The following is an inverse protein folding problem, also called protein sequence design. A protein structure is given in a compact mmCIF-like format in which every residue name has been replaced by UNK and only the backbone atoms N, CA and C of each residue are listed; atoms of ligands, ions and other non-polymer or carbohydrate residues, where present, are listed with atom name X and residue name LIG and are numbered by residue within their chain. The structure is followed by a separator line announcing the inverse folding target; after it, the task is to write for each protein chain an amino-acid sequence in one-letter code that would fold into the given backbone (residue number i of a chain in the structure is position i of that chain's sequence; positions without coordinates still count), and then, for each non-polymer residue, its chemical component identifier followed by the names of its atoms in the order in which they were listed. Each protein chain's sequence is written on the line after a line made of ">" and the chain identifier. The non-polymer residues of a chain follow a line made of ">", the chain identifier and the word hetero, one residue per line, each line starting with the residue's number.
data_IF_666141844545
#
_entry.id   IF_666141844545
#
_cell.length_a   1.000
_cell.length_b   1.000
_cell.length_c   1.000
_cell.angle_alpha   90.00
_cell.angle_beta   90.00
_cell.angle_gamma   90.00
#
_symmetry.space_group_name_H-M   'P 1'
#
loop_
_entity.id
_entity.type
_entity.pdbx_description
1 polymer ?
#
# COMPACT_ATOMS: atom_id res chain seq x y z
N UNK A 1 68.43 -12.43 67.67
CA UNK A 1 68.04 -12.29 66.15
C UNK A 1 67.39 -10.73 66.05
N UNK A 2 67.99 -9.64 65.22
CA UNK A 2 67.17 -8.42 65.18
C UNK A 2 65.87 -8.55 64.83
N UNK A 3 64.80 -8.47 65.27
CA UNK A 3 63.33 -8.26 64.23
C UNK A 3 63.61 -7.23 63.33
N UNK A 4 64.22 -5.85 63.50
CA UNK A 4 63.79 -4.74 62.54
C UNK A 4 64.65 -5.46 61.26
N UNK A 5 65.70 -6.11 60.84
CA UNK A 5 66.17 -6.48 59.63
C UNK A 5 65.68 -7.74 58.88
N UNK A 6 64.09 -8.38 59.28
CA UNK A 6 63.00 -8.69 58.62
C UNK A 6 62.00 -8.07 58.43
N UNK A 7 61.80 -6.89 59.33
CA UNK A 7 61.15 -5.92 58.94
C UNK A 7 60.61 -5.28 57.47
N UNK A 8 62.17 -4.43 57.42
CA UNK A 8 62.81 -3.87 56.39
C UNK A 8 62.58 -4.79 55.59
N UNK A 9 63.26 -6.00 55.02
CA UNK A 9 62.98 -6.56 54.09
C UNK A 9 61.36 -6.96 53.32
N UNK A 10 60.77 -7.18 54.73
CA UNK A 10 59.07 -7.47 53.93
C UNK A 10 58.70 -6.60 53.51
N UNK A 11 59.14 -4.80 53.91
CA UNK A 11 58.10 -3.75 53.26
C UNK A 11 58.60 -3.61 51.82
N UNK A 12 60.07 -3.96 51.56
CA UNK A 12 60.83 -3.63 50.45
C UNK A 12 60.26 -4.70 49.07
N UNK A 13 59.36 -6.02 49.67
CA UNK A 13 58.94 -6.98 48.90
C UNK A 13 57.48 -6.54 48.68
N UNK A 14 56.90 -5.97 50.01
CA UNK A 14 55.23 -5.64 49.50
C UNK A 14 54.85 -4.85 47.98
N UNK A 15 56.04 -3.64 47.91
CA UNK A 15 55.39 -2.81 47.15
C UNK A 15 55.78 -3.27 45.92
N UNK A 16 57.13 -3.77 45.60
CA UNK A 16 57.79 -4.41 44.49
C UNK A 16 56.81 -5.39 43.61
N UNK A 17 56.55 -6.09 44.80
CA UNK A 17 55.51 -7.30 43.66
C UNK A 17 54.02 -7.07 43.83
N UNK A 18 53.57 -6.14 44.53
CA UNK A 18 52.22 -5.30 44.00
C UNK A 18 52.22 -4.86 43.40
N UNK A 19 52.82 -3.96 42.82
CA UNK A 19 53.24 -2.89 41.97
C UNK A 19 53.00 -4.08 40.62
N UNK A 20 53.90 -5.01 40.39
CA UNK A 20 53.78 -5.72 39.59
C UNK A 20 52.80 -6.47 39.17
N UNK A 21 51.99 -7.51 40.25
CA UNK A 21 51.39 -7.78 40.35
C UNK A 21 49.60 -7.03 39.37
N UNK A 22 49.95 -5.45 40.35
CA UNK A 22 49.16 -4.25 39.21
C UNK A 22 48.95 -4.05 38.04
N UNK A 23 50.54 -4.31 37.77
CA UNK A 23 50.92 -4.10 35.86
C UNK A 23 50.37 -5.49 35.16
N UNK A 24 50.86 -6.74 36.00
CA UNK A 24 49.90 -7.93 35.31
C UNK A 24 48.71 -7.87 34.80
N UNK A 25 47.67 -6.80 35.94
CA UNK A 25 46.35 -6.56 35.47
C UNK A 25 46.51 -5.69 34.18
N UNK A 26 47.04 -6.00 32.68
CA UNK A 26 47.09 -5.36 31.88
C UNK A 26 45.79 -5.08 31.35
N UNK A 27 45.27 -3.86 31.46
CA UNK A 27 43.97 -3.50 30.91
C UNK A 27 43.50 -4.23 29.68
N UNK A 28 42.74 -4.93 29.76
CA UNK A 28 42.13 -5.57 28.85
C UNK A 28 41.07 -4.53 27.83
N UNK A 29 41.89 -4.37 27.19
CA UNK A 29 40.92 -3.30 26.20
C UNK A 29 40.69 -4.38 25.37
N UNK A 30 39.27 -4.61 25.75
CA UNK A 30 37.91 -4.91 24.76
C UNK A 30 38.33 -5.43 23.65
N UNK A 31 38.83 -6.19 22.63
CA UNK A 31 39.17 -5.87 21.57
C UNK A 31 38.36 -5.12 21.16
N UNK A 32 38.52 -3.95 19.74
CA UNK A 32 37.81 -2.92 19.59
C UNK A 32 37.54 -3.63 18.03
N UNK A 33 37.65 -4.55 17.69
CA UNK A 33 37.30 -5.33 16.71
C UNK A 33 35.29 -6.10 16.80
N UNK A 34 35.63 -6.11 18.33
CA UNK A 34 34.15 -6.58 18.62
C UNK A 34 32.69 -5.08 18.75
N UNK A 35 33.40 -4.12 19.02
CA UNK A 35 32.98 -2.70 18.75
C UNK A 35 32.32 -2.53 17.09
N UNK A 36 33.31 -2.97 16.35
CA UNK A 36 32.79 -2.54 14.57
C UNK A 36 31.91 -3.51 13.91
N UNK A 37 32.35 -4.89 14.75
CA UNK A 37 31.43 -5.87 14.01
C UNK A 37 29.66 -5.70 15.05
N UNK A 38 29.98 -5.59 16.11
CA UNK A 38 28.38 -5.05 16.62
C UNK A 38 27.78 -4.10 15.26
N UNK A 39 28.03 -2.94 15.23
CA UNK A 39 27.99 -1.97 14.09
C UNK A 39 27.59 -2.47 12.36
N UNK A 40 28.90 -3.16 12.45
CA UNK A 40 28.61 -3.93 10.81
C UNK A 40 27.28 -4.99 10.89
N UNK A 41 26.99 -5.64 12.06
CA UNK A 41 26.06 -6.77 12.05
C UNK A 41 24.40 -5.49 12.21
N UNK A 42 24.70 -4.86 12.69
CA UNK A 42 23.61 -3.41 12.70
C UNK A 42 23.02 -3.07 11.48
N UNK A 43 24.37 -2.93 10.99
CA UNK A 43 24.29 -2.57 9.31
C UNK A 43 23.35 -3.37 8.56
N UNK A 44 24.04 -4.63 8.14
CA UNK A 44 23.38 -5.60 7.88
C UNK A 44 22.10 -6.02 7.97
N UNK A 45 21.48 -5.67 9.51
CA UNK A 45 20.14 -5.71 10.06
C UNK A 45 19.19 -4.69 9.76
N UNK A 46 19.70 -3.41 9.78
CA UNK A 46 19.48 -2.68 8.76
C UNK A 46 19.00 -2.38 7.29
N UNK A 47 20.05 -2.79 6.37
CA UNK A 47 19.68 -2.66 4.91
C UNK A 47 19.02 -4.34 5.17
N UNK A 48 18.94 -5.04 5.64
CA UNK A 48 18.52 -6.53 5.35
C UNK A 48 16.89 -6.28 5.67
N UNK A 49 16.28 -5.75 6.78
CA UNK A 49 15.04 -5.34 7.04
C UNK A 49 14.60 -4.14 5.81
N UNK A 50 15.25 -3.38 5.87
CA UNK A 50 14.93 -2.17 4.93
C UNK A 50 14.73 -3.06 3.11
N UNK A 51 15.37 -4.06 2.71
CA UNK A 51 15.55 -4.52 1.44
C UNK A 51 14.29 -5.95 1.76
N UNK A 52 14.05 -6.04 2.69
CA UNK A 52 12.88 -7.06 2.75
C UNK A 52 11.65 -6.10 3.24
N UNK A 53 11.43 -5.07 3.78
CA UNK A 53 10.49 -4.47 3.51
C UNK A 53 10.26 -3.61 2.35
N UNK A 54 11.40 -3.10 1.79
CA UNK A 54 10.98 -2.49 0.28
C UNK A 54 10.95 -3.60 -0.43
N UNK A 55 11.28 -4.93 -0.57
CA UNK A 55 11.02 -6.05 -1.15
C UNK A 55 9.28 -6.46 -0.67
N UNK A 56 9.19 -6.70 0.16
CA UNK A 56 7.03 -6.76 0.96
C UNK A 56 6.43 -5.91 0.52
N UNK A 57 7.05 -4.31 0.41
CA UNK A 57 5.76 -3.22 0.15
C UNK A 57 6.47 -2.83 -1.39
N UNK A 58 7.09 -3.63 -2.22
CA UNK A 58 7.75 -3.51 -3.23
C UNK A 58 7.37 -4.61 -4.01
N UNK A 59 5.78 -5.48 -3.97
CA UNK A 59 6.20 -6.32 -4.76
C UNK A 59 5.10 -5.50 -6.49
N UNK A 60 4.98 -3.90 -6.11
CA UNK A 60 4.35 -3.28 -6.88
C UNK A 60 4.47 -1.84 -7.43
N UNK A 61 6.34 -1.44 -6.82
CA UNK A 61 6.94 -0.64 -7.31
C UNK A 61 6.46 0.86 -6.10
N UNK A 62 6.60 0.75 -4.74
CA UNK A 62 6.40 1.06 -3.95
C UNK A 62 7.55 2.17 -3.38
N UNK A 63 8.43 2.79 -4.41
CA UNK A 63 9.45 3.89 -3.73
C UNK A 63 8.77 5.31 -3.98
N UNK A 64 9.23 6.10 -3.37
CA UNK A 64 8.37 7.57 -3.46
C UNK A 64 8.88 7.98 -5.02
N UNK A 65 8.03 8.03 -5.87
CA UNK A 65 7.92 7.78 -7.17
C UNK A 65 7.75 9.20 -8.08
N UNK A 66 8.64 9.84 -9.14
CA UNK A 66 8.26 11.25 -9.15
C UNK A 66 7.51 11.34 -9.94
N UNK A 67 6.35 11.14 -10.05
CA UNK A 67 5.66 11.13 -11.11
C UNK A 67 5.83 10.67 -12.11
N UNK A 68 6.75 9.86 -12.48
CA UNK A 68 7.49 9.36 -13.59
C UNK A 68 6.44 8.14 -14.41
N UNK A 69 5.75 8.56 -15.53
CA UNK A 69 4.60 7.49 -15.74
C UNK A 69 5.28 7.01 -17.36
N UNK A 70 7.06 7.19 -17.83
CA UNK A 70 7.23 6.62 -18.60
C UNK A 70 7.26 5.43 -18.54
N UNK A 71 6.93 3.97 -17.49
CA UNK A 71 6.74 2.94 -17.52
C UNK A 71 5.08 2.29 -18.50
N UNK A 72 4.72 2.77 -18.90
CA UNK A 72 3.89 3.19 -19.63
C UNK A 72 3.65 2.72 -20.89
N UNK A 73 3.44 1.41 -21.25
CA UNK A 73 2.77 0.55 -22.31
C UNK A 73 0.79 0.82 -22.29
N UNK A 74 0.47 1.23 -23.31
CA UNK A 74 -1.01 1.08 -23.27
C UNK A 74 -1.46 -1.13 -23.57
N UNK A 75 -2.68 -0.85 -22.32
CA UNK A 75 -2.80 -1.86 -22.16
C UNK A 75 -4.30 -2.54 -22.06
N UNK A 76 -5.02 -1.70 -22.76
CA UNK A 76 -6.68 -1.30 -22.55
C UNK A 76 -7.49 -2.74 -23.04
N UNK A 77 -6.59 -3.23 -23.84
CA UNK A 77 -6.96 -4.56 -24.18
C UNK A 77 -6.84 -5.95 -22.90
N UNK A 78 -6.20 -5.66 -22.26
CA UNK A 78 -5.89 -6.25 -20.89
C UNK A 78 -6.93 -6.23 -19.99
N UNK A 79 -7.84 -4.84 -19.87
CA UNK A 79 -8.96 -5.02 -18.45
C UNK A 79 -10.30 -5.02 -19.59
N UNK A 80 -11.30 -5.71 -18.99
CA UNK A 80 -12.50 -5.77 -19.38
C UNK A 80 -13.64 -6.15 -18.24
N UNK A 81 -14.65 -5.72 -18.01
CA UNK A 81 -16.13 -5.80 -17.40
C UNK A 81 -16.35 -7.42 -17.08
N UNK A 82 -15.99 -8.37 -17.94
CA UNK A 82 -16.28 -10.18 -17.44
C UNK A 82 -15.71 -9.99 -16.67
N UNK A 83 -16.50 -10.84 -15.93
CA UNK A 83 -15.78 -12.03 -14.80
C UNK A 83 -16.24 -13.25 -15.62
N UNK A 84 -15.34 -13.99 -15.28
CA UNK A 84 -14.99 -15.89 -15.62
C UNK A 84 -16.25 -16.13 -14.65
N UNK A 85 -16.98 -17.03 -15.48
CA UNK A 85 -18.04 -17.91 -15.04
C UNK A 85 -17.70 -18.89 -13.79
N UNK A 86 -16.71 -19.08 -13.12
CA UNK A 86 -16.31 -20.17 -12.07
C UNK A 86 -16.11 -18.90 -11.01
N UNK A 87 -15.83 -17.84 -11.05
CA UNK A 87 -16.11 -16.92 -9.90
C UNK A 87 -17.15 -16.44 -9.72
N UNK A 88 -17.91 -15.93 -11.15
CA UNK A 88 -19.36 -15.96 -10.35
C UNK A 88 -20.42 -17.36 -9.71
N UNK A 89 -20.32 -18.71 -9.74
CA UNK A 89 -20.44 -19.63 -9.58
C UNK A 89 -20.22 -19.75 -8.10
N UNK A 90 -19.24 -19.19 -7.58
CA UNK A 90 -18.45 -19.03 -6.12
C UNK A 90 -19.14 -17.44 -5.39
N UNK A 91 -19.47 -16.43 -6.20
CA UNK A 91 -19.19 -15.69 -5.76
C UNK A 91 -20.96 -14.73 -6.04
N UNK A 92 -20.95 -15.11 -7.04
CA UNK A 92 -22.97 -15.40 -7.15
C UNK A 92 -23.14 -13.94 -8.12
N UNK A 93 -23.62 -13.24 -8.58
CA UNK A 93 -24.25 -12.54 -10.05
C UNK A 93 -24.05 -11.10 -9.76
N UNK A 94 -23.87 -10.44 -8.15
CA UNK A 94 -24.15 -9.32 -7.74
C UNK A 94 -22.61 -8.85 -7.39
N UNK A 95 -21.26 -9.87 -7.87
CA UNK A 95 -19.82 -9.55 -7.83
C UNK A 95 -19.60 -8.22 -8.43
N UNK A 96 -18.67 -7.44 -7.81
CA UNK A 96 -18.79 -6.20 -8.56
C UNK A 96 -17.02 -6.80 -9.22
N UNK A 97 -16.65 -7.13 -9.75
CA UNK A 97 -15.21 -7.01 -10.34
C UNK A 97 -14.13 -5.20 -10.49
N UNK A 98 -13.50 -5.21 -9.59
CA UNK A 98 -12.51 -3.97 -9.75
C UNK A 98 -10.74 -3.66 -9.78
N UNK A 99 -10.56 -3.39 -10.98
CA UNK A 99 -8.87 -3.44 -10.94
C UNK A 99 -8.63 -2.44 -9.68
N UNK A 100 -7.19 -2.32 -9.50
CA UNK A 100 -6.19 -1.92 -8.85
C UNK A 100 -6.15 -0.66 -9.78
N UNK A 101 -6.04 1.03 -8.85
CA UNK A 101 -5.01 1.74 -9.45
C UNK A 101 -3.63 1.80 -9.26
N UNK A 102 -2.27 2.19 -9.98
CA UNK A 102 -1.12 2.25 -9.53
C UNK A 102 -0.69 3.04 -8.35
N UNK A 103 -0.29 2.59 -7.41
CA UNK A 103 0.01 3.84 -6.34
C UNK A 103 1.35 4.67 -6.64
N UNK A 104 0.64 5.95 -6.90
CA UNK A 104 1.41 7.16 -6.79
C UNK A 104 0.97 8.24 -7.64
N UNK A 105 -0.08 8.75 -6.62
CA UNK A 105 -0.41 10.02 -7.55
C UNK A 105 -1.04 10.24 -9.11
N UNK A 106 -1.48 9.10 -9.48
CA UNK A 106 -1.35 9.10 -11.01
C UNK A 106 -2.23 10.17 -11.88
N UNK A 107 -3.20 10.98 -10.96
CA UNK A 107 -3.65 12.05 -11.75
C UNK A 107 -2.74 13.32 -11.90
N UNK A 108 -1.53 13.35 -10.97
CA UNK A 108 -0.42 14.88 -11.26
C UNK A 108 0.40 14.03 -12.77
N UNK A 109 -0.03 12.89 -12.94
CA UNK A 109 0.89 12.29 -14.53
C UNK A 109 0.29 13.43 -15.68
N UNK A 110 1.33 14.35 -16.35
CA UNK A 110 1.04 15.18 -17.18
C UNK A 110 1.45 14.73 -18.57
N UNK A 111 2.09 13.25 -18.86
CA UNK A 111 2.22 12.68 -19.86
C UNK A 111 1.26 11.25 -20.04
N UNK A 112 0.36 11.36 -18.96
CA UNK A 112 -0.54 9.89 -19.56
C UNK A 112 -1.51 10.26 -20.50
N UNK A 113 -1.65 9.47 -21.47
CA UNK A 113 -2.42 9.36 -22.86
C UNK A 113 -3.89 8.93 -22.52
N UNK A 114 -3.78 7.91 -21.93
CA UNK A 114 -4.65 6.70 -21.68
C UNK A 114 -4.97 6.19 -20.15
N UNK A 115 -6.06 5.85 -19.32
CA UNK A 115 -6.57 5.56 -18.53
C UNK A 115 -5.95 4.32 -17.76
N UNK A 116 -5.28 3.56 -19.01
CA UNK A 116 -5.17 2.23 -18.88
C UNK A 116 -3.99 1.99 -17.94
N UNK A 117 -3.20 3.47 -18.37
CA UNK A 117 -1.67 3.67 -18.04
C UNK A 117 -2.06 3.65 -16.30
N UNK A 118 -2.74 4.16 -15.78
CA UNK A 118 -3.24 4.12 -14.16
C UNK A 118 -3.45 3.02 -13.63
N UNK A 119 -3.72 1.55 -14.27
CA UNK A 119 -4.28 0.31 -13.87
C UNK A 119 -3.08 -0.67 -13.67
N UNK A 120 -3.26 -1.53 -12.86
CA UNK A 120 -2.22 -2.48 -12.19
C UNK A 120 -3.22 -4.60 -12.61
N UNK A 121 -2.17 -5.28 -12.89
CA UNK A 121 -3.77 -6.21 -13.52
C UNK A 121 -3.66 -6.85 -11.68
N UNK A 122 -4.26 -6.20 -11.00
CA UNK A 122 -4.91 -6.69 -10.12
C UNK A 122 -6.39 -6.70 -9.82
N UNK A 123 -6.90 -7.42 -9.62
CA UNK A 123 -8.42 -7.79 -9.72
C UNK A 123 -8.72 -8.24 -8.17
N UNK A 124 -9.68 -7.27 -7.97
CA UNK A 124 -10.70 -7.55 -6.37
C UNK A 124 -11.59 -7.32 -6.67
N UNK A 125 -12.45 -8.87 -6.30
CA UNK A 125 -13.74 -9.18 -6.27
C UNK A 125 -14.58 -8.56 -5.21
N UNK A 126 -15.99 -7.90 -5.49
CA UNK A 126 -16.30 -7.45 -4.13
C UNK A 126 -17.47 -8.04 -4.02
N UNK A 127 -18.28 -8.81 -2.84
CA UNK A 127 -19.43 -9.00 -3.22
C UNK A 127 -19.87 -8.74 -1.83
N UNK A 128 -21.06 -7.63 -2.04
CA UNK A 128 -22.32 -7.07 -1.33
C UNK A 128 -22.40 -8.19 0.22
N UNK A 129 -22.41 -8.40 1.33
CA UNK A 129 -22.86 -8.70 2.52
C UNK A 129 -23.88 -8.35 2.91
N UNK A 130 -25.16 -9.35 2.03
CA UNK A 130 -26.87 -9.39 2.61
C UNK A 130 -27.26 -9.89 4.10
N UNK A 131 -26.08 -10.31 4.50
CA UNK A 131 -26.62 -11.47 5.79
C UNK A 131 -27.22 -10.64 6.75
N UNK A 132 -27.13 -9.02 7.33
CA UNK A 132 -27.20 -9.07 8.35
C UNK A 132 -28.75 -7.92 8.29
N UNK A 133 -29.27 -7.69 7.20
CA UNK A 133 -29.92 -6.70 7.30
C UNK A 133 -29.29 -4.75 7.68
N UNK A 134 -28.04 -4.62 8.14
CA UNK A 134 -27.76 -3.42 7.98
C UNK A 134 -27.05 -3.19 6.32
N UNK A 135 -27.79 -2.83 5.70
CA UNK A 135 -27.51 -2.29 4.53
C UNK A 135 -26.22 -1.74 4.40
N UNK A 136 -25.02 -1.78 3.69
CA UNK A 136 -24.15 -1.43 2.87
C UNK A 136 -22.54 -2.27 3.13
N UNK A 137 -22.57 -3.33 3.99
CA UNK A 137 -21.70 -4.14 4.69
C UNK A 137 -20.45 -4.84 2.41
N UNK A 138 -19.35 -4.98 2.61
CA UNK A 138 -19.11 -5.58 1.32
C UNK A 138 -18.01 -6.39 2.01
N UNK A 139 -17.64 -8.01 1.17
CA UNK A 139 -16.30 -9.02 1.33
C UNK A 139 -15.60 -8.45 -0.01
N UNK A 140 -14.25 -8.35 0.27
CA UNK A 140 -13.43 -8.46 -1.16
C UNK A 140 -12.76 -9.58 -1.24
N UNK A 141 -12.51 -10.11 -2.25
CA UNK A 141 -11.61 -11.29 -2.69
C UNK A 141 -10.69 -10.99 -3.19
N UNK A 142 -9.88 -11.62 -3.41
CA UNK A 142 -8.41 -11.99 -4.70
C UNK A 142 -8.40 -12.59 -5.26
N UNK A 143 -8.00 -12.94 -6.33
CA UNK A 143 -7.56 -14.30 -7.05
C UNK A 143 -6.46 -14.43 -7.22
N UNK A 144 -5.46 -15.51 -6.12
CA UNK A 144 -4.35 -16.43 -6.30
C UNK A 144 -4.09 -17.66 -7.31
N UNK A 145 -3.22 -17.69 -7.90
CA UNK A 145 -3.11 -18.96 -8.43
C UNK A 145 -4.41 -19.87 -8.69
N UNK A 146 -5.24 -18.74 -9.49
CA UNK A 146 -7.16 -19.60 -9.32
C UNK A 146 -7.54 -20.17 -8.44
N UNK A 147 -7.27 -19.78 -7.05
CA UNK A 147 -7.85 -19.91 -5.58
C UNK A 147 -8.59 -18.33 -5.32
N UNK A 148 -10.09 -18.00 -4.80
CA UNK A 148 -10.16 -17.17 -4.45
C UNK A 148 -10.21 -17.02 -3.03
N UNK A 149 -9.68 -16.15 -2.24
CA UNK A 149 -8.90 -15.82 -0.55
C UNK A 149 -9.52 -14.34 -0.38
N UNK A 150 -10.22 -14.53 0.86
CA UNK A 150 -11.29 -13.79 1.45
C UNK A 150 -10.17 -12.66 1.84
N UNK A 151 -10.09 -11.49 1.62
CA UNK A 151 -9.02 -9.85 1.86
C UNK A 151 -9.89 -9.55 3.74
N UNK A 152 -9.43 -9.36 4.56
CA UNK A 152 -10.17 -9.35 5.42
C UNK A 152 -10.17 -8.02 5.63
N UNK A 153 -12.30 -8.06 6.42
CA UNK A 153 -13.03 -7.04 6.62
C UNK A 153 -13.18 -5.38 6.09
N UNK A 154 -13.41 -4.92 5.40
CA UNK A 154 -13.86 -2.66 5.80
C UNK A 154 -14.78 -2.99 6.57
N UNK A 155 -14.60 -2.65 8.07
CA UNK A 155 -16.14 -2.16 8.50
C UNK A 155 -15.97 -0.97 8.52
N UNK A 156 -17.46 -0.59 8.26
CA UNK A 156 -17.61 0.86 7.85
C UNK A 156 -17.82 1.79 9.37
N UNK A 157 -17.51 3.03 8.90
CA UNK A 157 -17.71 3.76 10.40
C UNK A 157 -19.19 4.23 10.00
N UNK A 158 -19.85 4.29 11.52
CA UNK A 158 -20.99 3.87 11.96
C UNK A 158 -22.37 4.81 11.13
N UNK A 159 -21.69 5.79 10.57
CA UNK A 159 -22.83 7.03 9.61
C UNK A 159 -22.58 7.31 8.63
N UNK A 160 -21.92 6.38 7.77
CA UNK A 160 -22.19 6.53 6.23
C UNK A 160 -23.58 6.46 5.29
N UNK A 161 -23.64 7.62 4.89
CA UNK A 161 -25.42 7.71 4.37
C UNK A 161 -25.29 8.28 2.98
N UNK A 162 -24.13 7.45 2.83
CA UNK A 162 -23.62 7.53 1.11
C UNK A 162 -22.30 6.53 1.06
N UNK A 163 -22.50 6.08 -0.04
CA UNK A 163 -21.68 4.57 -1.18
C UNK A 163 -19.89 5.60 -0.50
N UNK A 164 -19.76 4.92 0.21
CA UNK A 164 -17.71 4.92 0.09
C UNK A 164 -17.26 4.13 0.08
N UNK A 165 -16.42 4.19 -0.93
CA UNK A 165 -15.38 2.77 -1.67
C UNK A 165 -16.46 1.86 -2.04
N UNK A 166 -16.65 0.76 -1.46
CA UNK A 166 -17.33 -0.08 -2.32
C UNK A 166 -18.78 0.03 -1.31
N UNK A 167 -18.64 0.94 0.16
CA UNK A 167 -19.60 0.61 1.25
C UNK A 167 -21.05 0.99 0.85
N UNK A 168 -21.88 0.36 0.72
CA UNK A 168 -22.96 0.84 -0.02
C UNK A 168 -23.45 1.21 -1.86
N UNK A 169 -22.24 0.59 -2.34
CA UNK A 169 -22.34 0.57 -3.89
C UNK A 169 -22.58 -0.82 -3.99
N UNK A 170 -23.98 -0.63 -5.07
CA UNK A 170 -24.19 -1.94 -5.54
C UNK A 170 -23.92 -1.59 -7.42
N UNK A 171 -24.26 -3.04 -7.69
CA UNK A 171 -23.69 -3.46 -9.70
C UNK A 171 -25.42 -2.66 -9.92
N UNK A 172 -26.36 -2.40 -9.58
CA UNK A 172 -27.93 -1.51 -9.71
C UNK A 172 -27.60 -0.43 -9.66
N UNK A 173 -26.46 -0.24 -9.06
CA UNK A 173 -26.83 1.89 -8.74
C UNK A 173 -25.27 2.24 -9.47
N UNK A 174 -24.42 1.50 -9.67
CA UNK A 174 -23.44 1.77 -11.03
C UNK A 174 -24.07 2.04 -12.33
N UNK A 175 -25.09 0.74 -12.50
CA UNK A 175 -26.05 0.72 -13.35
C UNK A 175 -26.73 1.70 -14.06
N UNK A 176 -27.34 2.37 -13.05
CA UNK A 176 -28.70 3.03 -13.45
C UNK A 176 -27.74 4.63 -13.23
N UNK A 177 -26.12 4.53 -12.20
CA UNK A 177 -25.84 6.03 -12.74
C UNK A 177 -25.42 6.00 -14.27
N UNK A 178 -25.12 5.17 -15.01
CA UNK A 178 -24.23 4.80 -16.81
C UNK A 178 -25.37 4.44 -17.72
N UNK A 179 -26.89 4.46 -17.00
CA UNK A 179 -27.56 4.52 -18.21
C UNK A 179 -28.03 5.05 -19.32
N UNK A 180 -27.96 6.77 -18.91
CA UNK A 180 -28.15 7.64 -19.67
C UNK A 180 -27.10 7.58 -20.65
N UNK A 181 -25.53 7.15 -20.36
CA UNK A 181 -24.83 7.31 -21.34
C UNK A 181 -24.22 5.88 -22.50
N UNK A 182 -24.49 6.60 -23.29
CA UNK A 182 -24.03 5.60 -24.22
C UNK A 182 -22.30 5.21 -24.64
N UNK A 183 -22.58 3.80 -24.19
CA UNK A 183 -21.17 3.32 -23.86
C UNK A 183 -21.19 2.32 -24.76
N UNK A 184 -19.69 1.60 -24.68
CA UNK A 184 -19.10 0.32 -25.09
C UNK A 184 -18.82 -1.11 -24.42
N UNK A 185 -18.19 -0.55 -23.44
CA UNK A 185 -17.91 -0.91 -22.37
C UNK A 185 -17.90 -0.17 -20.83
N UNK A 186 -17.69 -0.82 -20.05
CA UNK A 186 -16.78 0.13 -18.40
C UNK A 186 -16.40 -0.59 -17.41
N UNK A 187 -15.18 -0.28 -17.21
CA UNK A 187 -14.31 -0.73 -15.80
C UNK A 187 -14.63 -0.35 -14.67
N UNK A 188 -14.67 -1.05 -13.84
CA UNK A 188 -14.40 -0.54 -12.29
C UNK A 188 -13.04 -0.50 -12.01
N UNK A 189 -13.21 0.54 -11.20
CA UNK A 189 -11.54 0.89 -10.85
C UNK A 189 -11.24 1.44 -9.35
N UNK A 190 -10.59 0.74 -8.39
CA UNK A 190 -10.65 1.47 -7.80
C UNK A 190 -9.05 1.58 -6.79
N UNK A 191 -8.95 2.97 -6.29
CA UNK A 191 -8.14 4.23 -5.50
C UNK A 191 -7.81 3.56 -4.17
N UNK A 192 -6.88 2.84 -3.94
CA UNK A 192 -6.51 2.52 -2.14
C UNK A 192 -6.08 3.85 -1.36
N UNK A 193 -5.57 4.62 -2.44
CA UNK A 193 -5.17 6.01 -2.01
C UNK A 193 -6.10 7.61 -1.77
N UNK A 194 -6.78 6.90 -2.94
CA UNK A 194 -7.65 8.19 -3.19
C UNK A 194 -9.35 7.69 -1.96
N UNK A 195 -9.10 6.52 -1.57
CA UNK A 195 -10.72 5.54 -0.92
C UNK A 195 -11.25 5.90 -2.24
N UNK A 196 -11.49 5.45 -3.37
CA UNK A 196 -12.48 6.27 -4.16
C UNK A 196 -12.71 4.98 -5.41
N UNK A 197 -14.07 4.33 -5.81
CA UNK A 197 -13.97 4.07 -6.72
C UNK A 197 -14.35 4.63 -8.16
N UNK A 198 -13.84 4.29 -9.19
CA UNK A 198 -13.81 4.62 -10.32
C UNK A 198 -14.19 4.09 -11.52
N UNK A 199 -15.29 4.68 -12.07
CA UNK A 199 -15.78 3.56 -13.07
C UNK A 199 -15.28 4.41 -14.22
N UNK A 200 -14.45 3.92 -14.63
CA UNK A 200 -14.15 4.03 -16.31
C UNK A 200 -15.66 3.46 -17.31
N UNK A 201 -15.83 4.38 -17.92
CA UNK A 201 -16.80 4.41 -19.06
C UNK A 201 -16.50 4.50 -20.45
N UNK A 202 -16.37 3.74 -21.42
CA UNK A 202 -15.33 4.02 -22.45
C UNK A 202 -16.72 4.22 -23.36
N UNK A 203 -16.10 5.26 -24.12
CA UNK A 203 -17.76 5.96 -25.73
C UNK A 203 -16.46 6.00 -26.70
N UNK A 204 -17.40 5.77 -27.57
CA UNK A 204 -16.68 6.37 -29.12
C UNK A 204 -16.07 7.50 -29.20
N UNK A 205 -16.67 8.55 -28.96
CA UNK A 205 -16.04 9.88 -28.59
C UNK A 205 -15.08 10.60 -27.54
N UNK A 206 -15.02 10.24 -26.41
CA UNK A 206 -14.72 10.75 -24.98
C UNK A 206 -15.30 9.40 -24.05
N UNK A 207 -14.27 9.11 -23.28
CA UNK A 207 -14.25 8.85 -22.09
C UNK A 207 -14.65 9.11 -20.95
N UNK A 208 -15.93 8.61 -19.87
CA UNK A 208 -16.13 9.43 -19.17
C UNK A 208 -15.72 8.56 -17.89
N UNK A 209 -15.83 9.29 -16.74
CA UNK A 209 -15.54 8.48 -15.22
C UNK A 209 -16.42 8.75 -14.37
N UNK A 210 -17.05 8.05 -14.04
CA UNK A 210 -18.04 8.13 -12.54
C UNK A 210 -17.89 7.62 -11.05
N UNK A 211 -17.50 8.82 -10.51
CA UNK A 211 -16.78 8.51 -9.24
C UNK A 211 -17.50 7.93 -7.94
N UNK A 212 -17.14 7.48 -7.23
CA UNK A 212 -17.78 7.04 -5.46
C UNK A 212 -16.72 7.75 -4.71
N UNK A 213 -16.58 8.80 -4.23
CA UNK A 213 -15.60 9.09 -3.14
C UNK A 213 -15.90 8.61 -1.91
N UNK A 214 -14.83 8.05 -1.04
CA UNK A 214 -15.09 7.77 0.36
C UNK A 214 -15.20 9.39 1.24
N UNK A 215 -14.38 10.46 0.63
CA UNK A 215 -14.41 11.74 1.27
C UNK A 215 -14.52 12.76 0.00
N UNK A 216 -15.60 12.68 -0.31
CA UNK A 216 -16.36 13.74 -1.67
C UNK A 216 -15.64 15.43 -1.05
N UNK A 217 -15.66 15.55 0.15
CA UNK A 217 -15.16 16.82 0.92
C UNK A 217 -13.71 17.19 0.54
N UNK A 218 -13.07 16.14 0.94
CA UNK A 218 -12.11 16.46 0.37
C UNK A 218 -10.56 16.58 -1.30
N UNK A 219 -11.51 15.26 -1.63
CA UNK A 219 -11.62 15.48 -2.94
C UNK A 219 -11.85 16.20 -4.01
N UNK A 220 -13.13 17.06 -3.78
CA UNK A 220 -13.88 18.07 -5.04
C UNK A 220 -14.31 17.11 -5.80
N UNK A 221 -14.65 15.83 -5.85
CA UNK A 221 -15.57 15.02 -6.38
C UNK A 221 -16.87 14.35 -5.99
N UNK A 222 -17.67 13.88 -6.42
CA UNK A 222 -18.95 14.03 -6.56
C UNK A 222 -19.40 12.41 -5.99
N UNK A 223 -20.31 12.21 -5.29
CA UNK A 223 -20.55 10.92 -5.56
C UNK A 223 -21.69 10.48 -6.64
N UNK A 224 -21.38 9.54 -7.78
CA UNK A 224 -22.11 9.57 -8.99
C UNK A 224 -21.42 11.06 -10.12
N UNK A 225 -20.83 11.56 -9.26
CA UNK A 225 -20.36 12.57 -10.09
C UNK A 225 -19.57 11.83 -11.48
N UNK A 226 -19.92 12.47 -12.70
CA UNK A 226 -19.62 12.61 -14.15
C UNK A 226 -18.53 13.27 -14.77
N UNK A 227 -17.39 12.88 -14.86
CA UNK A 227 -16.50 13.54 -15.46
C UNK A 227 -15.71 13.05 -16.37
N UNK A 228 -14.60 13.95 -17.26
CA UNK A 228 -13.66 13.43 -18.35
C UNK A 228 -12.59 13.29 -17.77
N UNK A 229 -11.52 12.72 -18.48
CA UNK A 229 -10.38 12.65 -17.55
C UNK A 229 -9.58 13.60 -17.25
N UNK A 230 -9.57 14.93 -18.20
CA UNK A 230 -8.85 15.91 -17.76
C UNK A 230 -9.54 16.99 -16.32
N UNK A 231 -11.56 17.09 -16.23
CA UNK A 231 -11.74 17.58 -15.29
C UNK A 231 -11.38 16.62 -14.17
N UNK A 232 -11.42 15.45 -14.02
CA UNK A 232 -10.94 14.10 -12.96
C UNK A 232 -9.68 15.20 -11.70
N UNK A 233 -8.74 15.00 -13.55
CA UNK A 233 -7.25 14.93 -12.85
C UNK A 233 -6.95 16.74 -12.11
N UNK A 234 -8.00 17.49 -12.96
CA UNK A 234 -7.66 18.79 -12.23
C UNK A 234 -8.30 18.98 -11.15
N UNK A 235 -9.40 18.25 -10.31
CA UNK A 235 -10.31 18.78 -9.30
C UNK A 235 -8.97 17.62 -8.55
N UNK A 236 -8.70 16.43 -8.85
CA UNK A 236 -7.81 15.63 -7.51
C UNK A 236 -6.24 16.53 -7.32
N UNK A 237 -5.88 17.42 -8.73
CA UNK A 237 -4.82 17.95 -8.02
C UNK A 237 -4.94 19.10 -7.56
N UNK A 238 -5.67 19.73 -7.51
CA UNK A 238 -6.33 20.71 -6.78
C UNK A 238 -6.89 20.29 -5.37
N UNK A 239 -7.35 19.34 -5.19
CA UNK A 239 -7.44 18.73 -3.36
C UNK A 239 -6.46 18.46 -3.35
N UNK A 240 -4.96 17.85 -3.97
CA UNK A 240 -4.07 17.53 -3.47
C UNK A 240 -3.09 18.50 -2.83
N UNK A 241 -3.49 19.63 -3.65
CA UNK A 241 -2.74 20.58 -3.29
C UNK A 241 -2.99 21.70 -2.06
N UNK A 242 -3.77 21.61 -1.77
CA UNK A 242 -4.83 22.09 -0.55
C UNK A 242 -4.00 21.32 1.01
#
# INVERSE_FOLDING_TARGET
>A
MNAKKFSDAMSELDTKYVDEALNYKKKSKRPVWIKWGTIAACFCFVICIGTYFAYKFNLGGGGFGNGDATLFTEHREDFSSEIPSDILAQLGDNTIKAYLLRTNDWFLATDMTDYSQALTNDVLYIVQDTSNGESGAYTAYTEEDGAISKDHDATPPANATVPCGFFGLTYPMIEDDISEIDYIDYIVTYSTRLRTVIVWVQRLEEDLFVTYPTRPDLLEIEVGGIYTLPEMQEKLTDAYNK
#
